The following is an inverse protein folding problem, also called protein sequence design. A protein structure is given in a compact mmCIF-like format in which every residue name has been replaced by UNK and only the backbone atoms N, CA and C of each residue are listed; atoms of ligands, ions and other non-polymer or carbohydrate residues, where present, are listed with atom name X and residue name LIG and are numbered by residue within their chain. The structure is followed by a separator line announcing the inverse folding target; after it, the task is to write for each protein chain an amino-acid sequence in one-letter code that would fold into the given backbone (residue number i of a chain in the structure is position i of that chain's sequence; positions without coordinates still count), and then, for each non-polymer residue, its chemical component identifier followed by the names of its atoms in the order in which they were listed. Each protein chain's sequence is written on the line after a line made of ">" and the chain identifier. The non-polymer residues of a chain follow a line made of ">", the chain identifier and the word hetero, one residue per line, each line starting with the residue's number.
data_IF_183116291846
#
_entry.id   IF_183116291846
#
_cell.length_a   1.000
_cell.length_b   1.000
_cell.length_c   1.000
_cell.angle_alpha   90.00
_cell.angle_beta   90.00
_cell.angle_gamma   90.00
#
_symmetry.space_group_name_H-M   'P 1'
#
loop_
_entity.id
_entity.type
_entity.pdbx_description
1 polymer ?
#
# COMPACT_ATOMS: atom_id res chain seq x y z
N UNK A 1 -21.40 -22.56 16.01
CA UNK A 1 -21.20 -20.84 16.62
C UNK A 1 -20.18 -20.87 15.72
N UNK A 2 -20.33 -20.16 14.73
CA UNK A 2 -19.50 -19.81 13.78
C UNK A 2 -18.50 -18.24 14.08
N UNK A 3 -17.46 -18.91 14.32
CA UNK A 3 -15.95 -18.01 14.37
C UNK A 3 -16.30 -16.76 13.43
N UNK A 4 -16.77 -15.34 13.17
CA UNK A 4 -16.87 -14.61 12.62
C UNK A 4 -15.42 -13.62 12.75
N UNK A 5 -14.12 -13.93 12.32
CA UNK A 5 -13.22 -13.05 12.34
C UNK A 5 -13.12 -11.89 11.30
N UNK A 6 -13.34 -11.22 12.03
CA UNK A 6 -12.90 -9.37 11.63
C UNK A 6 -11.63 -9.24 11.38
N UNK A 7 -11.12 -9.70 9.67
CA UNK A 7 -9.38 -9.62 9.43
C UNK A 7 -9.51 -9.24 8.08
N UNK A 8 -9.38 -8.10 7.77
CA UNK A 8 -9.17 -7.30 6.97
C UNK A 8 -7.42 -7.80 6.67
N UNK A 9 -7.09 -8.08 5.55
CA UNK A 9 -5.78 -8.42 5.42
C UNK A 9 -4.91 -7.90 4.14
N UNK A 10 -3.76 -6.78 4.46
CA UNK A 10 -3.38 -6.53 3.07
C UNK A 10 -1.75 -6.78 3.48
N UNK A 11 -1.04 -6.92 2.15
CA UNK A 11 0.14 -7.61 1.97
C UNK A 11 0.83 -6.32 1.12
N UNK A 12 1.91 -5.42 1.46
CA UNK A 12 2.48 -5.17 0.11
C UNK A 12 3.81 -5.89 -0.35
N UNK A 13 3.84 -5.94 -1.90
CA UNK A 13 5.11 -6.42 -2.65
C UNK A 13 5.57 -5.24 -3.40
N UNK A 14 6.90 -5.56 -3.44
CA UNK A 14 7.97 -5.05 -5.00
C UNK A 14 7.75 -6.20 -6.01
N UNK A 15 7.16 -5.72 -7.02
CA UNK A 15 6.68 -6.36 -8.20
C UNK A 15 7.89 -7.15 -8.60
N UNK A 16 7.90 -9.00 -7.91
CA UNK A 16 8.93 -9.91 -8.18
C UNK A 16 8.49 -10.58 -9.93
N UNK A 17 8.82 -10.41 -11.11
CA UNK A 17 8.79 -11.31 -12.15
C UNK A 17 9.81 -13.06 -11.81
N UNK A 18 8.13 -13.95 -12.08
CA UNK A 18 9.42 -15.18 -11.41
C UNK A 18 9.56 -15.93 -13.12
N UNK A 19 10.85 -16.38 -12.99
CA UNK A 19 11.00 -17.25 -14.32
C UNK A 19 11.35 -18.44 -13.23
N UNK A 20 10.74 -19.67 -13.87
CA UNK A 20 11.09 -21.07 -13.10
C UNK A 20 12.42 -21.77 -13.96
N UNK A 21 12.95 -22.49 -12.75
CA UNK A 21 14.07 -23.52 -13.42
C UNK A 21 14.40 -23.86 -12.12
N UNK A 22 14.17 -25.89 -11.87
CA UNK A 22 14.28 -26.51 -10.92
C UNK A 22 15.84 -27.30 -11.06
N UNK A 23 16.11 -27.41 -9.79
CA UNK A 23 17.03 -28.49 -9.68
C UNK A 23 16.96 -28.35 -7.57
N UNK A 24 16.97 -29.52 -7.21
CA UNK A 24 17.33 -29.98 -5.54
C UNK A 24 18.54 -30.03 -5.33
N UNK A 25 18.68 -29.16 -4.10
CA UNK A 25 19.64 -29.62 -2.96
C UNK A 25 19.58 -29.16 -1.70
N UNK A 26 19.62 -29.39 -0.73
CA UNK A 26 20.07 -29.25 0.47
C UNK A 26 20.42 -28.09 1.12
N UNK A 27 19.68 -28.24 2.68
CA UNK A 27 19.32 -27.29 3.95
C UNK A 27 20.82 -26.65 4.13
N UNK A 28 21.03 -25.02 3.70
CA UNK A 28 21.54 -24.00 4.74
C UNK A 28 20.60 -22.81 4.99
N UNK A 29 20.03 -22.38 6.49
CA UNK A 29 19.57 -21.59 6.96
C UNK A 29 20.33 -20.31 6.37
N UNK A 30 20.21 -19.49 4.98
CA UNK A 30 21.05 -18.64 4.82
C UNK A 30 19.55 -17.81 4.99
N UNK A 31 19.94 -16.44 5.27
CA UNK A 31 19.52 -14.85 5.42
C UNK A 31 19.51 -14.43 3.84
N UNK A 32 18.52 -14.93 3.33
CA UNK A 32 18.80 -14.76 1.75
C UNK A 32 17.80 -13.60 1.26
N UNK A 33 16.73 -13.54 2.39
CA UNK A 33 15.34 -12.88 1.46
C UNK A 33 15.51 -11.13 1.74
N UNK A 34 16.33 -11.15 2.14
CA UNK A 34 15.94 -9.24 2.13
C UNK A 34 17.37 -8.67 1.22
N UNK A 35 18.64 -9.39 0.94
CA UNK A 35 19.27 -9.04 -0.13
C UNK A 35 18.61 -9.08 -1.88
N UNK A 36 17.90 -9.87 -2.24
CA UNK A 36 17.18 -9.61 -3.72
C UNK A 36 16.13 -8.37 -3.41
N UNK A 37 15.47 -8.20 -2.26
CA UNK A 37 14.85 -6.43 -2.15
C UNK A 37 15.73 -5.42 -2.21
N UNK A 38 16.32 -5.71 -1.72
CA UNK A 38 17.47 -4.48 -2.24
C UNK A 38 18.16 -4.07 -3.35
N UNK A 39 18.91 -5.13 -3.85
CA UNK A 39 19.56 -5.09 -5.18
C UNK A 39 18.28 -4.69 -6.25
N UNK A 40 17.39 -5.39 -5.96
CA UNK A 40 15.98 -4.65 -6.91
C UNK A 40 15.52 -3.66 -6.54
N UNK A 41 15.35 -2.82 -5.51
CA UNK A 41 15.25 -1.30 -5.17
C UNK A 41 16.28 -0.03 -6.01
N UNK A 42 17.79 -0.90 -5.79
CA UNK A 42 19.18 -0.32 -6.47
C UNK A 42 18.57 -0.14 -8.02
N UNK A 43 18.10 -1.30 -8.53
CA UNK A 43 17.81 -1.19 -10.02
C UNK A 43 16.67 -0.75 -10.51
N UNK A 44 15.43 -0.44 -9.53
CA UNK A 44 14.56 0.71 -10.13
C UNK A 44 14.80 1.67 -9.63
N UNK A 45 15.20 2.35 -8.45
CA UNK A 45 16.00 3.25 -8.27
C UNK A 45 17.58 4.17 -8.21
N UNK A 46 17.88 3.78 -9.42
CA UNK A 46 19.75 3.79 -9.00
C UNK A 46 19.85 5.52 -9.09
N UNK A 47 19.08 6.27 -9.19
CA UNK A 47 19.69 7.98 -8.78
C UNK A 47 19.19 7.97 -7.08
N UNK A 48 18.84 7.31 -6.58
CA UNK A 48 18.75 7.26 -4.68
C UNK A 48 19.53 6.99 -4.42
N UNK A 49 20.32 7.52 -3.27
CA UNK A 49 21.73 7.36 -2.86
C UNK A 49 21.26 6.12 -1.49
N UNK A 50 22.87 5.51 -1.02
CA UNK A 50 22.57 4.70 -0.06
C UNK A 50 22.33 5.42 1.47
N UNK A 51 22.60 6.92 1.46
CA UNK A 51 22.09 7.66 2.67
C UNK A 51 20.78 7.93 3.04
N UNK A 52 19.62 7.72 1.53
CA UNK A 52 17.84 7.70 1.56
C UNK A 52 17.44 6.72 1.39
N UNK A 53 16.82 6.45 2.97
CA UNK A 53 16.02 4.81 2.59
C UNK A 53 14.63 5.60 2.32
N UNK A 54 14.53 4.28 1.34
CA UNK A 54 13.07 4.08 0.72
C UNK A 54 12.11 3.44 1.59
N UNK A 55 10.91 3.56 1.48
CA UNK A 55 9.41 2.64 2.10
C UNK A 55 9.97 1.30 1.57
N UNK A 56 9.50 0.23 2.54
CA UNK A 56 10.02 -0.83 2.60
C UNK A 56 9.36 -1.46 3.24
N UNK A 57 8.26 -1.30 4.59
CA UNK A 57 7.65 -2.01 5.08
C UNK A 57 6.21 -1.05 5.68
N UNK A 58 5.62 -1.77 6.33
CA UNK A 58 4.59 -0.51 7.24
C UNK A 58 5.61 0.29 8.57
N UNK A 59 4.84 1.03 9.23
CA UNK A 59 5.74 1.38 10.24
C UNK A 59 4.79 1.35 11.34
N UNK A 60 5.39 0.60 12.41
CA UNK A 60 4.93 0.27 13.56
C UNK A 60 4.46 1.20 14.49
N UNK A 61 5.59 2.08 14.61
CA UNK A 61 5.41 3.49 15.32
C UNK A 61 3.97 4.31 14.40
N UNK A 62 3.97 4.56 13.45
CA UNK A 62 2.84 5.28 12.53
C UNK A 62 1.62 4.67 12.03
N UNK A 63 1.22 4.39 12.76
CA UNK A 63 -0.29 3.51 12.96
C UNK A 63 -1.46 3.77 13.49
N UNK A 64 -2.70 3.93 13.45
CA UNK A 64 -3.61 3.43 14.29
C UNK A 64 -3.57 2.30 15.18
N UNK A 65 -4.08 2.47 16.31
CA UNK A 65 -3.84 1.28 17.50
C UNK A 65 -4.62 0.35 17.12
N UNK A 66 -6.10 0.53 16.30
CA UNK A 66 -6.54 -1.11 15.76
C UNK A 66 -6.17 -1.71 14.81
N UNK A 67 -4.70 -1.80 14.08
CA UNK A 67 -4.10 -2.31 13.37
C UNK A 67 -2.70 -2.76 13.63
N UNK A 68 -3.00 -4.45 13.36
CA UNK A 68 -1.59 -4.85 13.81
C UNK A 68 -1.35 -5.51 12.57
N UNK A 69 0.69 -5.40 12.81
CA UNK A 69 1.62 -5.82 11.85
C UNK A 69 1.91 -7.20 12.12
N UNK A 70 2.11 -8.03 10.56
CA UNK A 70 2.50 -9.25 10.90
C UNK A 70 3.82 -9.45 9.47
N UNK A 71 3.95 -10.30 9.34
CA UNK A 71 5.05 -10.95 8.41
C UNK A 71 6.37 -9.57 8.02
N UNK A 72 7.20 -9.02 9.45
CA UNK A 72 8.03 -8.50 9.04
C UNK A 72 7.22 -6.87 8.91
N UNK A 73 6.20 -6.35 9.36
CA UNK A 73 5.64 -5.50 8.95
C UNK A 73 4.92 -5.32 7.74
N UNK A 74 4.77 -6.38 6.93
CA UNK A 74 4.51 -5.94 5.14
C UNK A 74 3.03 -6.64 5.32
N UNK A 75 2.17 -7.20 6.39
CA UNK A 75 0.70 -7.52 6.47
C UNK A 75 0.22 -6.71 7.46
N UNK A 76 -0.92 -5.83 7.25
CA UNK A 76 -1.80 -5.17 7.81
C UNK A 76 -2.98 -6.00 8.18
N UNK A 77 -3.56 -5.89 9.62
CA UNK A 77 -4.79 -6.43 9.66
C UNK A 77 -5.61 -5.58 10.54
N UNK A 78 -6.65 -5.43 9.98
CA UNK A 78 -7.26 -4.39 10.87
C UNK A 78 -8.56 -4.96 12.04
N UNK A 79 -8.38 -4.68 13.54
CA UNK A 79 -8.98 -5.72 14.58
C UNK A 79 -9.87 -4.56 15.29
N UNK A 80 -10.34 -3.61 14.82
CA UNK A 80 -11.11 -2.47 15.06
C UNK A 80 -12.47 -2.90 15.42
N UNK A 81 -13.89 -2.17 16.05
CA UNK A 81 -14.86 -2.20 15.65
C UNK A 81 -15.80 -2.39 14.64
N UNK A 82 -15.15 -1.72 13.64
CA UNK A 82 -15.59 -1.39 12.54
C UNK A 82 -17.47 -1.38 12.50
N UNK A 83 -17.77 -0.49 13.34
CA UNK A 83 -19.07 0.03 13.24
C UNK A 83 -19.72 0.73 12.26
N UNK A 84 -18.76 1.86 12.21
CA UNK A 84 -19.24 3.09 11.31
C UNK A 84 -17.87 3.67 10.79
N UNK A 85 -17.75 4.60 10.06
CA UNK A 85 -16.77 5.47 9.06
C UNK A 85 -15.64 6.24 10.34
N UNK A 86 -16.04 5.92 11.58
CA UNK A 86 -15.22 6.67 12.81
C UNK A 86 -14.37 5.92 13.54
N UNK A 87 -14.41 4.41 13.06
CA UNK A 87 -13.33 3.12 13.28
C UNK A 87 -12.10 3.27 12.44
N UNK A 88 -12.42 3.84 11.30
CA UNK A 88 -11.32 3.50 10.36
C UNK A 88 -10.05 3.65 10.95
N UNK A 89 -8.98 3.57 10.31
CA UNK A 89 -7.94 2.87 10.73
C UNK A 89 -6.54 2.96 9.57
N UNK A 90 -5.53 3.95 9.73
CA UNK A 90 -4.83 3.64 8.46
C UNK A 90 -3.24 3.70 9.04
N UNK A 91 -2.58 3.25 8.32
CA UNK A 91 -0.87 2.79 8.61
C UNK A 91 0.01 4.12 7.39
N UNK A 92 1.33 4.36 7.88
CA UNK A 92 2.02 4.59 6.77
C UNK A 92 3.16 4.06 6.50
N UNK A 93 3.72 4.35 5.73
CA UNK A 93 5.25 3.20 4.91
C UNK A 93 6.83 3.95 6.34
N UNK A 94 7.35 3.21 6.88
CA UNK A 94 8.72 3.68 7.47
C UNK A 94 9.25 4.63 7.09
N UNK A 95 9.41 5.27 5.65
CA UNK A 95 9.70 6.04 5.23
C UNK A 95 9.25 6.88 4.16
N UNK A 96 9.16 8.15 3.89
CA UNK A 96 8.61 8.37 2.95
C UNK A 96 8.71 8.65 1.48
N UNK A 97 8.23 9.17 0.29
CA UNK A 97 9.02 8.57 -0.80
C UNK A 97 9.99 10.04 -1.38
N UNK A 98 10.88 9.26 -1.47
CA UNK A 98 12.05 10.27 -1.93
C UNK A 98 11.60 10.65 -3.16
N UNK A 99 12.00 12.43 -3.34
CA UNK A 99 11.48 12.90 -4.68
C UNK A 99 12.31 12.21 -6.18
N UNK A 100 13.48 12.04 -5.48
CA UNK A 100 14.81 11.36 -6.16
C UNK A 100 14.43 10.16 -6.87
N UNK A 101 13.23 9.24 -6.62
CA UNK A 101 12.85 8.21 -7.52
C UNK A 101 12.34 9.07 -8.70
N UNK A 102 11.96 9.71 -9.15
CA UNK A 102 11.38 10.39 -10.00
C UNK A 102 9.99 9.57 -10.22
N UNK A 103 9.85 8.47 -10.62
CA UNK A 103 8.81 7.38 -10.64
C UNK A 103 8.60 6.38 -9.40
N UNK A 104 7.86 6.67 -8.72
CA UNK A 104 7.76 5.38 -7.52
C UNK A 104 7.05 4.81 -7.56
N UNK A 105 7.08 3.19 -7.33
CA UNK A 105 5.83 2.06 -7.13
C UNK A 105 5.87 1.45 -6.35
N UNK A 106 4.29 1.13 -5.47
CA UNK A 106 4.33 -0.45 -4.82
C UNK A 106 2.90 -0.57 -5.05
N UNK A 107 2.73 -2.25 -4.59
CA UNK A 107 1.99 -3.20 -5.09
C UNK A 107 1.28 -3.28 -3.50
N UNK A 108 -0.07 -3.76 -3.38
CA UNK A 108 -1.28 -3.82 -2.29
C UNK A 108 -1.72 -4.79 -2.54
N UNK A 109 -1.30 -6.50 -2.25
CA UNK A 109 -2.23 -7.63 -2.14
C UNK A 109 -3.65 -7.73 -1.45
N UNK A 110 -4.79 -7.65 -1.67
CA UNK A 110 -5.90 -7.94 -0.76
C UNK A 110 -5.83 -9.24 -0.57
N UNK A 111 -5.87 -9.59 0.80
CA UNK A 111 -5.42 -11.14 1.58
C UNK A 111 -7.07 -11.23 1.99
N UNK A 112 -8.14 -10.44 2.38
CA UNK A 112 -9.00 -10.57 2.36
C UNK A 112 -10.01 -9.32 2.75
N UNK A 113 -10.95 -9.06 1.92
CA UNK A 113 -11.80 -7.85 2.34
C UNK A 113 -12.30 -7.74 3.45
N UNK A 114 -12.12 -8.37 4.71
CA UNK A 114 -12.84 -8.54 6.12
C UNK A 114 -14.81 -9.16 5.42
N UNK A 115 -15.47 -8.20 6.11
CA UNK A 115 -16.67 -8.14 6.36
C UNK A 115 -17.36 -7.41 5.05
N UNK A 116 -16.71 -5.58 4.52
CA UNK A 116 -17.51 -5.08 3.84
C UNK A 116 -16.84 -4.36 3.15
N UNK A 117 -15.37 -5.17 3.12
CA UNK A 117 -14.20 -4.16 1.83
C UNK A 117 -13.47 -2.78 2.00
N UNK A 118 -14.34 -2.05 3.14
CA UNK A 118 -14.00 -0.79 3.06
C UNK A 118 -12.28 -0.30 3.10
N UNK A 119 -11.77 -0.37 2.47
CA UNK A 119 -10.09 -0.12 2.10
C UNK A 119 -9.46 1.06 1.38
N UNK A 120 -9.26 1.19 1.42
CA UNK A 120 -8.00 2.90 0.73
C UNK A 120 -6.69 2.87 0.83
N UNK A 121 -6.42 2.44 -0.17
CA UNK A 121 -4.97 2.90 -0.98
C UNK A 121 -4.53 3.91 -1.40
N UNK A 122 -2.97 4.41 -1.05
CA UNK A 122 -2.87 5.64 -1.41
C UNK A 122 -1.97 6.14 -0.46
N UNK A 123 -1.91 8.02 -0.42
CA UNK A 123 -0.76 8.78 -0.26
C UNK A 123 -1.13 9.00 1.04
N UNK A 124 -0.13 9.89 2.18
CA UNK A 124 -0.81 10.77 2.86
C UNK A 124 0.39 11.81 3.35
N UNK A 125 0.48 13.08 3.81
CA UNK A 125 1.68 13.34 4.38
C UNK A 125 1.60 13.16 5.99
N UNK A 126 2.70 13.08 6.87
CA UNK A 126 2.95 13.17 7.95
C UNK A 126 2.02 13.90 9.08
N UNK A 127 1.27 14.74 8.30
CA UNK A 127 0.30 15.38 9.63
C UNK A 127 -1.44 15.00 9.38
N UNK A 128 -1.37 13.96 8.92
CA UNK A 128 -2.65 13.30 8.28
C UNK A 128 -3.14 12.08 9.48
N UNK A 129 -4.46 12.96 9.73
CA UNK A 129 -4.77 11.72 11.26
C UNK A 129 -5.20 9.97 10.50
N UNK A 130 -4.85 9.02 11.14
CA UNK A 130 -4.58 7.54 11.00
C UNK A 130 -5.89 7.29 11.64
N UNK A 131 -6.82 7.79 11.81
CA UNK A 131 -8.25 7.39 12.07
C UNK A 131 -9.16 7.41 11.24
N UNK A 132 -8.99 7.95 10.10
CA UNK A 132 -9.28 8.05 8.76
C UNK A 132 -8.82 6.96 7.73
N UNK A 133 -9.99 6.74 6.36
CA UNK A 133 -8.96 6.04 5.26
C UNK A 133 -7.96 7.52 4.44
N UNK A 134 -7.19 6.86 3.59
CA UNK A 134 -6.44 7.57 2.61
C UNK A 134 -7.43 8.80 2.08
N UNK A 135 -7.05 9.47 1.37
CA UNK A 135 -8.15 10.55 0.56
C UNK A 135 -8.95 11.04 1.37
N UNK A 136 -9.57 11.41 2.63
CA UNK A 136 -10.37 11.71 3.13
C UNK A 136 -10.27 13.07 3.87
N UNK A 137 -8.34 13.60 4.52
CA UNK A 137 -8.63 14.59 4.52
C UNK A 137 -7.15 15.14 3.86
N UNK A 138 -6.89 16.73 4.57
CA UNK A 138 -6.15 17.20 3.89
C UNK A 138 -5.20 16.63 3.67
N UNK A 139 -4.15 16.94 2.84
CA UNK A 139 -2.82 16.30 2.63
C UNK A 139 -2.92 14.56 2.42
N UNK A 140 -4.05 14.39 1.99
CA UNK A 140 -4.39 12.55 2.03
C UNK A 140 -4.59 12.04 0.36
N UNK A 141 -4.75 11.13 -0.54
CA UNK A 141 -5.31 10.63 -1.68
C UNK A 141 -5.37 9.43 -1.64
N UNK A 142 -6.56 8.78 -1.84
CA UNK A 142 -6.70 7.47 -1.64
C UNK A 142 -7.47 6.77 -3.06
N UNK A 143 -7.65 5.56 -3.10
CA UNK A 143 -8.74 4.83 -3.98
C UNK A 143 -8.81 3.63 -3.67
N UNK A 144 -10.51 3.54 -3.27
CA UNK A 144 -11.06 2.83 -2.14
C UNK A 144 -11.91 1.74 -2.94
N UNK A 145 -11.97 0.00 -2.20
CA UNK A 145 -12.06 -0.68 -3.22
C UNK A 145 -13.71 -1.25 -3.31
N UNK A 146 -14.71 -0.62 -1.55
CA UNK A 146 -15.61 -0.95 -2.00
C UNK A 146 -16.62 -0.07 -3.36
N UNK A 147 -16.42 1.09 -3.41
CA UNK A 147 -16.90 1.55 -4.10
C UNK A 147 -16.10 2.43 -6.26
N UNK A 148 -14.83 1.89 -5.42
CA UNK A 148 -14.08 2.20 -6.69
C UNK A 148 -13.48 3.56 -7.06
N UNK A 149 -13.85 4.52 -5.95
CA UNK A 149 -13.86 5.74 -5.62
C UNK A 149 -12.35 6.37 -5.71
N UNK A 150 -11.70 7.23 -6.07
CA UNK A 150 -10.80 7.99 -5.80
C UNK A 150 -10.98 9.44 -4.61
N UNK A 151 -10.06 9.53 -3.81
CA UNK A 151 -10.58 10.76 -2.55
C UNK A 151 -9.29 11.25 -2.67
N UNK A 152 -9.88 12.75 -3.04
CA UNK A 152 -8.59 13.77 -3.37
C UNK A 152 -8.27 15.28 -2.05
N UNK A 153 -7.90 15.19 -0.92
CA UNK A 153 -7.78 15.76 0.14
C UNK A 153 -9.56 15.92 0.92
N UNK A 154 -10.27 14.93 0.39
CA UNK A 154 -11.64 15.23 0.17
C UNK A 154 -12.62 13.95 1.07
N UNK A 155 -13.43 14.31 1.66
CA UNK A 155 -14.27 12.75 2.31
C UNK A 155 -15.72 12.43 1.21
N UNK A 156 -15.26 13.23 -0.32
CA UNK A 156 -16.47 13.02 -1.37
C UNK A 156 -15.63 12.70 -2.65
N UNK A 157 -15.56 10.80 -2.99
CA UNK A 157 -15.12 10.61 -3.56
C UNK A 157 -15.52 11.27 -5.24
N UNK A 158 -14.96 10.63 -5.92
CA UNK A 158 -15.30 11.00 -7.35
C UNK A 158 -15.17 9.15 -8.11
N UNK A 159 -16.06 9.36 -9.13
CA UNK A 159 -15.67 8.16 -10.05
C UNK A 159 -14.69 7.93 -10.79
N UNK A 160 -13.43 6.98 -10.52
CA UNK A 160 -12.16 6.82 -10.70
C UNK A 160 -12.18 5.26 -11.57
N UNK A 161 -12.07 4.36 -10.55
CA UNK A 161 -11.80 2.67 -11.36
C UNK A 161 -12.90 1.86 -10.73
N UNK A 162 -12.65 0.31 -11.18
CA UNK A 162 -13.27 -0.71 -10.77
C UNK A 162 -12.94 -1.05 -9.47
N UNK A 163 -14.15 -1.21 -8.65
CA UNK A 163 -14.12 -1.74 -7.33
C UNK A 163 -13.10 -2.92 -6.78
N UNK A 164 -12.45 -3.31 -5.51
CA UNK A 164 -11.58 -3.94 -5.63
C UNK A 164 -11.80 -4.62 -4.37
N UNK A 165 -11.31 -5.98 -4.08
CA UNK A 165 -11.58 -7.05 -3.14
C UNK A 165 -10.68 -7.94 -2.72
N UNK A 166 -10.86 -9.25 -2.11
CA UNK A 166 -10.16 -10.66 -1.95
C UNK A 166 -9.72 -10.98 -3.60
N UNK A 167 -7.94 -11.53 -2.94
CA UNK A 167 -6.96 -11.90 -3.89
C UNK A 167 -6.73 -11.00 -5.41
N UNK A 168 -7.37 -9.42 -5.20
CA UNK A 168 -7.02 -8.43 -6.23
C UNK A 168 -5.12 -7.37 -5.97
N UNK A 169 -4.52 -7.39 -6.50
CA UNK A 169 -3.27 -6.46 -6.62
C UNK A 169 -3.59 -4.89 -7.63
N UNK A 170 -3.61 -3.90 -5.98
CA UNK A 170 -3.96 -2.69 -6.32
C UNK A 170 -2.37 -1.86 -6.15
N UNK A 171 -2.08 -1.51 -7.19
CA UNK A 171 -0.90 -0.78 -7.26
C UNK A 171 -1.02 0.86 -7.38
N UNK A 172 -0.22 1.61 -7.00
CA UNK A 172 -0.31 2.87 -6.45
C UNK A 172 0.58 3.60 -7.82
N UNK A 173 1.30 4.13 -8.72
CA UNK A 173 2.60 4.67 -9.39
C UNK A 173 2.64 6.47 -8.46
N UNK A 174 3.72 7.32 -8.40
CA UNK A 174 3.55 8.67 -7.63
C UNK A 174 4.80 9.08 -8.94
N UNK A 175 4.26 9.55 -9.92
CA UNK A 175 4.94 10.36 -10.78
C UNK A 175 5.38 12.02 -10.15
N UNK A 176 6.93 11.99 -9.79
CA UNK A 176 7.23 13.24 -9.05
C UNK A 176 7.43 14.41 -10.50
N UNK A 177 8.22 13.56 -11.55
CA UNK A 177 8.35 14.65 -12.92
C UNK A 177 7.15 15.51 -13.30
N UNK A 178 5.31 14.69 -13.40
CA UNK A 178 4.23 15.46 -13.43
C UNK A 178 3.27 16.16 -12.05
N UNK A 179 4.23 15.30 -10.70
CA UNK A 179 3.33 15.74 -9.85
C UNK A 179 2.06 14.97 -9.86
N UNK A 180 1.96 13.73 -10.21
CA UNK A 180 0.93 12.41 -10.40
C UNK A 180 0.86 11.83 -9.89
N UNK A 181 -0.33 11.25 -10.11
CA UNK A 181 -0.31 9.79 -9.13
C UNK A 181 -1.54 8.99 -10.02
N UNK A 182 -0.89 7.82 -10.53
CA UNK A 182 -2.45 6.72 -10.86
C UNK A 182 -2.10 5.00 -10.09
N UNK A 183 -3.08 4.63 -10.65
CA UNK A 183 -3.54 3.42 -9.40
C UNK A 183 -3.69 2.31 -10.72
N UNK A 184 -2.54 0.87 -10.86
CA UNK A 184 -3.21 0.03 -11.40
C UNK A 184 -3.85 -1.05 -10.47
N UNK A 185 -4.81 -2.26 -11.71
CA UNK A 185 -5.39 -3.65 -10.77
C UNK A 185 -4.97 -4.49 -11.67
N UNK A 186 -4.34 -5.06 -11.09
CA UNK A 186 -4.05 -6.87 -11.64
C UNK A 186 -3.27 -6.50 -12.75
N UNK A 187 -2.18 -5.42 -12.65
CA UNK A 187 -1.20 -5.33 -13.91
C UNK A 187 -1.57 -4.32 -14.81
N UNK A 188 -3.08 -3.86 -14.76
CA UNK A 188 -3.63 -3.22 -15.67
C UNK A 188 -4.21 -1.38 -15.31
N UNK A 189 -3.14 -0.58 -15.94
CA UNK A 189 -3.40 0.77 -15.13
C UNK A 189 -4.50 1.23 -15.70
N UNK A 190 -5.19 2.04 -14.63
CA UNK A 190 -6.61 3.04 -14.44
C UNK A 190 -6.62 4.06 -14.80
N UNK A 191 -5.58 4.59 -14.95
CA UNK A 191 -5.46 5.75 -15.91
C UNK A 191 -4.86 6.90 -14.67
N UNK A 192 -4.74 8.38 -14.71
CA UNK A 192 -4.30 9.29 -13.80
C UNK A 192 -5.54 9.69 -12.56
N UNK A 193 -5.53 9.53 -11.14
CA UNK A 193 -6.10 9.70 -10.61
C UNK A 193 -5.95 11.27 -9.81
N UNK A 194 -4.81 11.34 -9.66
CA UNK A 194 -4.36 12.64 -8.98
C UNK A 194 -3.16 13.64 -9.61
N UNK A 195 -3.51 14.52 -9.57
CA UNK A 195 -2.48 15.96 -10.43
C UNK A 195 -2.05 16.78 -8.69
N UNK A 196 -1.14 17.79 -9.19
CA UNK A 196 -0.45 18.50 -8.13
C UNK A 196 -0.07 17.85 -6.80
N UNK A 197 -0.03 16.60 -6.85
CA UNK A 197 0.52 16.08 -5.55
C UNK A 197 1.67 16.94 -4.73
N UNK A 198 2.24 17.06 -3.46
CA UNK A 198 3.21 17.93 -3.37
C UNK A 198 4.31 17.35 -2.73
#
# INVERSE_FOLDING_TARGET
>A
MTDNTNETIASSRMATRSTTTTTPTTTTSKTTNNKNGYERLAQLYPHVSDDLHLPAKWNGKDKASTLFLQQNDLVVTYKGPGKSHKDAASVRSDYPIPSLTGIYYFEVKILSKGRDGYMGIGLSTSEVNLSRLPGWDKGSYGYHGDDGHSFCSSGSGIIYGPTFTTGDYVGCCVNFLENSCFYTRNGYNLGTSFRDIP
#
